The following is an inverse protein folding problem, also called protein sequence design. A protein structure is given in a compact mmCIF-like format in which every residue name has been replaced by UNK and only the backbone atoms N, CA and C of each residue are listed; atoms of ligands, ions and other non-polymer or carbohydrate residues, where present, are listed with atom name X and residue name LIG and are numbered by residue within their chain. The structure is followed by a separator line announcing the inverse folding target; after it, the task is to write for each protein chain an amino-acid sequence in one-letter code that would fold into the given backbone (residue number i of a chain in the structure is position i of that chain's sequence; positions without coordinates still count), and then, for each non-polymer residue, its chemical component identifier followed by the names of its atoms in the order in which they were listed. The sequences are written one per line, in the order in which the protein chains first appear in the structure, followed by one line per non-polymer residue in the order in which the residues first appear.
data_IF_593964278997
#
_entry.id   IF_593964278997
#
_cell.length_a   1.000
_cell.length_b   1.000
_cell.length_c   1.000
_cell.angle_alpha   90.00
_cell.angle_beta   90.00
_cell.angle_gamma   90.00
#
_symmetry.space_group_name_H-M   'P 1'
#
loop_
_entity.id
_entity.type
_entity.pdbx_description
1 polymer ?
#
# COMPACT_ATOMS: atom_id res chain seq x y z
N UNK A 1 -2.39 14.08 8.41
CA UNK A 1 -2.03 13.05 7.80
C UNK A 1 -3.40 12.44 6.73
N UNK A 2 -3.09 12.69 5.76
CA UNK A 2 -3.97 12.26 4.86
C UNK A 2 -3.60 10.59 4.26
N UNK A 3 -4.80 10.53 3.57
CA UNK A 3 -4.57 8.68 2.51
C UNK A 3 -3.82 8.97 1.66
N UNK A 4 -3.53 10.31 1.25
CA UNK A 4 -2.30 10.62 -0.28
C UNK A 4 -0.83 10.57 0.00
N UNK A 5 -0.75 11.37 1.29
CA UNK A 5 0.50 11.37 2.32
C UNK A 5 0.95 9.86 2.48
N UNK A 6 0.20 8.89 2.99
CA UNK A 6 0.44 7.05 2.81
C UNK A 6 1.04 6.88 1.96
N UNK A 7 0.30 7.20 0.33
CA UNK A 7 0.80 6.54 -0.57
C UNK A 7 2.02 7.12 -1.47
N UNK A 8 2.57 8.47 -1.03
CA UNK A 8 4.28 9.10 -0.93
C UNK A 8 4.89 8.19 -0.15
N UNK A 9 4.72 7.84 1.34
CA UNK A 9 5.67 7.42 1.79
C UNK A 9 5.64 5.91 1.46
N UNK A 10 4.96 5.11 1.12
CA UNK A 10 4.93 4.28 0.37
C UNK A 10 5.70 3.55 -0.75
N UNK A 11 5.59 4.67 -1.16
CA UNK A 11 6.70 4.77 -2.48
C UNK A 11 8.24 5.47 -2.23
N UNK A 12 8.67 6.46 -1.13
CA UNK A 12 9.16 6.71 -0.59
C UNK A 12 10.30 5.73 0.07
N UNK A 13 9.68 4.61 0.85
CA UNK A 13 10.14 3.30 1.53
C UNK A 13 10.37 1.95 0.13
N UNK A 14 10.09 2.25 -0.80
CA UNK A 14 10.25 1.45 -2.08
C UNK A 14 11.99 0.77 -1.77
N UNK A 15 12.24 -0.65 -1.31
CA UNK A 15 13.21 -1.39 -1.56
C UNK A 15 13.62 -2.30 -2.99
N UNK A 16 14.01 -1.73 -3.75
CA UNK A 16 13.78 -2.96 -4.94
C UNK A 16 14.68 -3.70 -5.00
N UNK A 17 15.49 -3.93 -4.30
CA UNK A 17 16.29 -5.30 -4.29
C UNK A 17 15.68 -6.31 -3.58
N UNK A 18 14.39 -5.81 -2.69
CA UNK A 18 13.13 -7.00 -1.89
C UNK A 18 12.71 -7.46 -3.19
N UNK A 19 12.35 -6.29 -4.43
CA UNK A 19 10.83 -6.56 -5.13
C UNK A 19 11.37 -8.09 -6.24
N UNK A 20 12.30 -8.51 -6.62
CA UNK A 20 12.77 -9.83 -7.57
C UNK A 20 12.44 -10.85 -6.80
N UNK A 21 12.46 -11.05 -5.57
CA UNK A 21 12.01 -12.39 -4.46
C UNK A 21 10.39 -12.32 -4.63
N UNK A 22 9.74 -10.91 -3.90
CA UNK A 22 8.38 -10.98 -4.13
C UNK A 22 7.67 -11.29 -5.26
N UNK A 23 8.23 -10.49 -6.48
CA UNK A 23 7.57 -10.72 -7.97
C UNK A 23 7.73 -12.62 -8.38
N UNK A 24 8.58 -13.09 -7.63
CA UNK A 24 8.72 -14.33 -8.09
C UNK A 24 7.59 -15.41 -7.32
N UNK A 25 7.80 -15.24 -6.26
CA UNK A 25 6.46 -15.68 -5.24
C UNK A 25 5.63 -15.68 -5.87
N UNK A 26 5.13 -14.57 -6.73
CA UNK A 26 3.72 -13.74 -6.99
C UNK A 26 3.83 -14.42 -9.06
N UNK A 27 4.77 -15.35 -9.13
CA UNK A 27 5.01 -15.68 -10.53
C UNK A 27 5.09 -14.78 -11.38
N UNK A 28 5.86 -13.58 -11.03
CA UNK A 28 5.71 -12.40 -12.31
C UNK A 28 4.52 -11.47 -12.57
N UNK A 29 3.64 -11.67 -11.93
CA UNK A 29 2.32 -11.27 -12.20
C UNK A 29 1.69 -10.25 -11.98
N UNK A 30 2.58 -9.68 -10.94
CA UNK A 30 2.57 -8.52 -10.34
C UNK A 30 4.09 -7.75 -9.66
N UNK A 31 4.25 -6.22 -10.28
CA UNK A 31 5.22 -5.60 -9.65
C UNK A 31 5.40 -5.51 -8.19
N UNK A 32 6.36 -5.36 -7.94
CA UNK A 32 6.68 -5.11 -5.93
C UNK A 32 7.39 -3.99 -5.74
N UNK A 33 6.97 -2.75 -4.74
CA UNK A 33 8.22 -2.24 -4.34
C UNK A 33 9.06 -2.59 -3.42
N UNK A 34 9.34 -3.62 -2.83
CA UNK A 34 9.82 -4.59 -2.26
C UNK A 34 9.95 -4.34 -0.60
N UNK A 35 7.99 -3.52 -0.39
CA UNK A 35 8.27 -3.42 1.14
C UNK A 35 7.62 -4.77 1.44
N UNK A 36 8.10 -5.19 3.13
CA UNK A 36 7.83 -6.50 3.68
C UNK A 36 6.45 -5.85 4.21
N UNK A 37 5.64 -6.80 4.52
CA UNK A 37 4.11 -6.61 5.23
C UNK A 37 4.52 -6.47 6.51
N UNK A 38 5.50 -5.89 8.14
CA UNK A 38 5.41 -5.52 8.88
C UNK A 38 6.02 -4.45 8.73
N UNK A 39 6.54 -3.75 7.62
CA UNK A 39 6.78 -2.54 7.05
C UNK A 39 5.36 -1.68 6.70
N UNK A 40 4.60 -2.32 6.28
CA UNK A 40 3.42 -1.59 5.69
C UNK A 40 2.24 -1.88 6.74
N UNK A 41 2.65 -2.71 7.65
CA UNK A 41 1.79 -2.48 9.11
C UNK A 41 1.46 -1.83 9.63
N UNK A 42 3.03 -1.43 9.61
CA UNK A 42 3.29 -0.08 10.47
C UNK A 42 2.61 1.58 9.73
N UNK A 43 2.91 1.28 8.47
CA UNK A 43 2.21 2.77 7.74
C UNK A 43 0.84 2.82 8.24
N UNK A 44 0.22 1.38 8.24
CA UNK A 44 -1.27 1.04 8.19
C UNK A 44 -1.63 2.15 9.77
N UNK A 45 -0.98 1.25 10.75
CA UNK A 45 -1.44 2.22 11.83
C UNK A 45 -0.89 3.34 12.08
N UNK A 46 -0.52 4.19 11.10
CA UNK A 46 -0.15 5.90 11.07
C UNK A 46 -1.21 6.48 10.66
N UNK A 47 -1.87 5.74 9.88
CA UNK A 47 -2.66 6.48 8.91
C UNK A 47 -4.31 6.43 9.16
N UNK A 48 -4.52 5.28 9.08
CA UNK A 48 -5.93 4.48 9.67
C UNK A 48 -6.53 5.02 11.10
N UNK A 49 -6.20 5.31 11.76
CA UNK A 49 -6.83 4.86 12.87
C UNK A 49 -7.57 6.79 12.48
N UNK A 50 -6.93 7.64 12.37
CA UNK A 50 -7.56 9.27 11.27
C UNK A 50 -8.60 8.84 10.62
N UNK A 51 -8.52 7.96 9.24
CA UNK A 51 -9.69 7.72 8.27
C UNK A 51 -10.53 7.10 8.84
N UNK A 52 -10.47 5.75 9.66
CA UNK A 52 -11.48 5.15 10.46
C UNK A 52 -12.03 5.98 11.49
N UNK A 53 -11.85 7.28 11.76
CA UNK A 53 -12.76 8.77 12.46
C UNK A 53 -14.31 8.84 11.83
N UNK A 54 -13.92 9.01 10.57
CA UNK A 54 -14.79 10.15 9.56
C UNK A 54 -15.82 8.97 9.18
N UNK A 55 -15.84 7.73 9.72
CA UNK A 55 -16.32 6.58 9.19
C UNK A 55 -16.98 6.48 7.86
N UNK A 56 -16.71 7.17 6.94
CA UNK A 56 -16.86 7.63 5.43
C UNK A 56 -15.73 6.66 4.91
N UNK A 57 -15.99 5.65 3.86
CA UNK A 57 -15.18 5.46 3.29
C UNK A 57 -14.40 6.05 2.03
N UNK A 58 -13.01 6.55 1.90
CA UNK A 58 -12.48 6.89 0.69
C UNK A 58 -12.74 5.47 -0.54
N UNK A 59 -13.74 5.76 -1.55
CA UNK A 59 -13.34 5.20 -2.58
C UNK A 59 -12.75 5.90 -3.74
N UNK A 60 -12.59 7.18 -3.85
CA UNK A 60 -11.38 7.49 -4.80
C UNK A 60 -10.32 7.34 -4.69
N UNK A 61 -9.77 7.02 -2.70
CA UNK A 61 -8.62 6.49 -2.27
C UNK A 61 -8.30 5.04 -2.58
N UNK A 62 -9.37 4.03 -2.68
CA UNK A 62 -9.64 2.87 -2.94
C UNK A 62 -9.60 2.25 -4.69
N UNK A 63 -9.70 3.59 -5.18
CA UNK A 63 -9.31 3.08 -6.68
C UNK A 63 -8.11 3.54 -7.07
N UNK A 64 -7.53 4.72 -6.65
CA UNK A 64 -6.43 4.96 -7.10
C UNK A 64 -5.29 3.88 -6.59
N UNK A 65 -5.64 2.91 -5.41
CA UNK A 65 -4.53 2.27 -4.97
C UNK A 65 -4.92 0.76 -5.93
N UNK A 66 -5.93 0.59 -6.50
CA UNK A 66 -5.96 -0.62 -7.38
C UNK A 66 -5.54 -0.29 -9.16
N UNK A 67 -5.94 1.45 -9.07
CA UNK A 67 -4.92 1.44 -10.41
C UNK A 67 -3.57 1.27 -10.64
N UNK A 68 -2.78 1.26 -9.49
CA UNK A 68 -1.41 1.16 -9.50
C UNK A 68 -0.79 0.41 -9.35
N UNK A 69 0.27 -0.38 -10.14
CA UNK A 69 0.97 -1.32 -11.03
C UNK A 69 1.47 -2.46 -10.00
N UNK A 70 1.99 -2.04 -8.62
CA UNK A 70 3.15 -2.37 -7.77
C UNK A 70 1.96 -3.32 -6.61
N UNK A 71 2.44 -4.25 -6.40
CA UNK A 71 0.96 -5.44 -5.58
C UNK A 71 0.85 -4.73 -4.06
N UNK A 72 1.94 -3.48 -3.65
CA UNK A 72 1.79 -2.76 -2.67
C UNK A 72 0.33 -1.88 -2.22
N UNK A 73 0.17 -1.25 -3.26
CA UNK A 73 -0.96 -0.60 -3.24
C UNK A 73 -2.33 -1.29 -3.43
N UNK A 74 -2.31 -2.43 -4.12
CA UNK A 74 -3.92 -3.22 -3.75
C UNK A 74 -3.85 -3.48 -2.30
N UNK A 75 -2.76 -4.19 -1.44
CA UNK A 75 -2.97 -4.67 -0.07
C UNK A 75 -3.13 -3.54 0.82
N UNK A 76 -2.65 -2.31 -0.01
CA UNK A 76 -3.17 -0.88 1.23
C UNK A 76 -4.68 -0.94 1.01
N UNK A 77 -5.30 -0.63 -0.22
CA UNK A 77 -6.84 -0.81 -0.44
C UNK A 77 -7.43 -1.98 0.08
N UNK A 78 -6.96 -3.24 0.21
CA UNK A 78 -7.75 -4.28 0.70
C UNK A 78 -7.61 -3.72 2.43
N UNK A 79 -6.57 -3.22 2.90
CA UNK A 79 -6.49 -3.07 4.41
C UNK A 79 -7.39 -1.97 5.04
N UNK A 80 -7.54 -1.02 4.17
CA UNK A 80 -8.25 0.51 4.61
C UNK A 80 -9.76 -0.04 4.64
N UNK A 81 -10.28 -1.12 3.74
CA UNK A 81 -11.73 -1.42 3.73
C UNK A 81 -11.76 -2.44 4.99
#
# INVERSE_FOLDING_TARGET
MSLVDLLEELEATKVPEKAGPMEAYMRHQFPFLGIAAPERNALYKKYFPSAKKTRVIDWDFVDICWERKPREYQYVAANYL
#
